data_IF_493660202436
#
_entry.id   IF_493660202436
#
_cell.length_a   1.000
_cell.length_b   1.000
_cell.length_c   1.000
_cell.angle_alpha   90.00
_cell.angle_beta   90.00
_cell.angle_gamma   90.00
#
_symmetry.space_group_name_H-M   'P 1'
#
loop_
_entity.id
_entity.type
_entity.pdbx_description
1 polymer ?
#
# COMPACT_ATOMS: atom_id res chain seq x y z
N UNK A 1 -2.45 19.78 4.19
CA UNK A 1 -3.55 19.77 3.38
C UNK A 1 -3.14 18.57 2.44
N UNK A 2 -2.70 17.78 3.13
CA UNK A 2 -1.92 16.43 2.18
C UNK A 2 -2.82 15.71 1.68
N UNK A 3 -3.92 15.37 2.44
CA UNK A 3 -4.93 14.40 1.86
C UNK A 3 -5.73 14.85 1.34
N UNK A 4 -6.23 16.08 1.28
CA UNK A 4 -7.64 17.09 0.72
C UNK A 4 -6.63 17.69 -0.95
N UNK A 5 -5.22 17.79 -1.08
CA UNK A 5 -4.64 17.92 -2.47
C UNK A 5 -3.32 16.95 -2.12
N UNK A 6 -3.27 16.24 -3.28
CA UNK A 6 -1.96 15.46 -3.76
C UNK A 6 -1.02 16.34 -3.63
N UNK A 7 0.08 16.59 -2.37
CA UNK A 7 1.25 17.52 -2.89
C UNK A 7 2.51 16.18 -2.70
N UNK A 8 3.76 16.38 -3.96
CA UNK A 8 4.08 14.89 -3.77
C UNK A 8 5.08 15.63 -3.14
N UNK A 9 4.93 15.27 -2.19
CA UNK A 9 5.59 15.34 -0.67
C UNK A 9 7.26 14.24 -1.08
N UNK A 10 8.39 14.75 -1.30
CA UNK A 10 9.92 14.50 -1.18
C UNK A 10 10.63 15.38 -1.25
N UNK A 11 11.12 15.22 0.30
CA UNK A 11 11.96 16.38 0.60
C UNK A 11 13.64 15.70 0.32
N UNK A 12 14.62 16.34 -0.52
CA UNK A 12 16.10 15.87 -0.43
C UNK A 12 16.53 14.15 -0.95
N UNK A 13 15.02 13.34 -1.50
CA UNK A 13 14.86 12.53 -1.48
C UNK A 13 14.63 11.30 -0.81
N UNK A 14 14.02 12.11 0.19
CA UNK A 14 14.03 10.92 1.31
C UNK A 14 12.47 10.39 1.42
N UNK A 15 11.84 10.21 0.24
CA UNK A 15 10.48 9.21 0.03
C UNK A 15 10.61 8.39 -0.73
N UNK A 16 10.08 7.16 -0.66
CA UNK A 16 9.84 5.40 -0.49
C UNK A 16 9.76 5.43 -2.41
N UNK A 17 9.30 6.57 -3.03
CA UNK A 17 9.07 6.83 -4.95
C UNK A 17 10.80 6.82 -4.81
N UNK A 18 11.28 8.00 -4.59
CA UNK A 18 12.94 8.67 -4.86
C UNK A 18 13.93 6.84 -4.75
N UNK A 19 13.90 6.40 -3.19
CA UNK A 19 14.56 5.78 -3.06
C UNK A 19 13.95 4.47 -3.87
N UNK A 20 13.02 3.65 -4.30
CA UNK A 20 12.56 2.51 -4.93
C UNK A 20 13.34 3.04 -6.46
N UNK A 21 14.04 4.27 -6.71
CA UNK A 21 14.65 4.30 -8.06
C UNK A 21 16.25 4.38 -7.62
N UNK A 22 16.54 4.53 -6.64
CA UNK A 22 17.86 4.71 -6.31
C UNK A 22 18.38 3.09 -6.22
N UNK A 23 17.22 2.38 -5.34
CA UNK A 23 17.95 1.31 -5.16
C UNK A 23 18.01 -0.30 -5.94
N UNK A 24 16.98 0.74 -7.20
CA UNK A 24 17.19 0.13 -8.48
C UNK A 24 17.98 0.01 -9.07
N UNK A 25 19.15 1.17 -9.19
CA UNK A 25 20.67 1.75 -9.63
C UNK A 25 21.31 0.45 -8.84
N UNK A 26 21.28 0.67 -7.72
CA UNK A 26 22.29 -0.18 -7.11
C UNK A 26 22.18 -1.61 -7.39
N UNK A 27 20.62 -2.14 -7.14
CA UNK A 27 20.86 -3.48 -7.51
C UNK A 27 21.12 -4.19 -8.79
N UNK A 28 21.25 -3.24 -9.99
CA UNK A 28 21.36 -3.55 -11.59
C UNK A 28 23.48 -3.21 -11.81
N UNK A 29 23.82 -2.35 -10.40
CA UNK A 29 25.34 -2.65 -10.87
C UNK A 29 26.42 -3.51 -10.34
N UNK A 30 26.46 -4.16 -11.76
CA UNK A 30 27.37 -5.19 -10.71
C UNK A 30 28.71 -5.16 -10.53
N UNK A 31 29.34 -3.73 -10.60
CA UNK A 31 30.37 -2.96 -9.24
C UNK A 31 30.14 -3.11 -8.02
N UNK A 32 28.58 -3.03 -7.63
CA UNK A 32 27.99 -2.69 -6.47
C UNK A 32 28.68 -3.65 -5.67
N UNK A 33 29.20 -4.03 -4.07
CA UNK A 33 29.14 -5.44 -3.16
C UNK A 33 27.81 -6.00 -3.02
N UNK A 34 28.50 -7.35 -3.57
CA UNK A 34 26.89 -8.67 -3.20
C UNK A 34 26.22 -7.47 -1.62
N UNK A 35 26.93 -7.22 -0.57
CA UNK A 35 25.76 -6.75 0.56
C UNK A 35 25.15 -5.45 0.18
N UNK A 36 25.73 -4.52 -0.71
CA UNK A 36 24.68 -3.11 -1.09
C UNK A 36 23.73 -4.22 -2.14
N UNK A 37 23.69 -4.82 -2.98
CA UNK A 37 22.47 -5.24 -3.45
C UNK A 37 22.13 -6.08 -2.89
N UNK A 38 22.25 -7.12 -2.08
CA UNK A 38 20.94 -7.65 -1.02
C UNK A 38 20.62 -6.63 -0.05
N UNK A 39 21.04 -5.55 0.22
CA UNK A 39 20.38 -4.56 1.19
C UNK A 39 19.14 -3.66 0.06
N UNK A 40 19.46 -3.46 -1.42
CA UNK A 40 18.52 -2.84 -2.12
C UNK A 40 17.86 -3.66 -2.44
N UNK A 41 18.15 -5.17 -2.85
CA UNK A 41 16.87 -5.97 -3.07
C UNK A 41 15.65 -5.71 -2.04
N UNK A 42 16.32 -6.01 -0.47
CA UNK A 42 15.24 -5.81 0.16
C UNK A 42 14.09 -4.57 0.58
N UNK A 43 15.29 -3.38 0.62
CA UNK A 43 14.06 -2.19 0.37
C UNK A 43 13.20 -2.50 -0.76
N UNK A 44 13.48 -2.64 -2.02
CA UNK A 44 12.81 -2.38 -2.85
C UNK A 44 11.71 -3.40 -2.63
N UNK A 45 11.64 -4.78 -2.34
CA UNK A 45 10.37 -5.56 -2.14
C UNK A 45 9.66 -4.96 -1.00
N UNK A 46 10.13 -4.12 -0.06
CA UNK A 46 9.71 -3.46 1.06
C UNK A 46 9.12 -2.34 0.32
N UNK A 47 9.64 -1.04 -0.03
CA UNK A 47 9.00 -0.30 -0.19
C UNK A 47 7.88 -0.51 -1.69
N UNK A 48 8.06 -1.32 -2.51
CA UNK A 48 7.36 -1.46 -3.64
C UNK A 48 5.93 -2.35 -3.15
N UNK A 49 5.98 -2.41 -1.97
CA UNK A 49 4.81 -3.41 -1.14
C UNK A 49 4.34 -1.84 -0.27
N UNK A 50 4.67 -1.53 0.24
CA UNK A 50 4.42 -0.19 0.62
C UNK A 50 3.51 1.06 0.01
N UNK A 51 4.36 0.94 -1.19
CA UNK A 51 3.34 2.24 -1.89
C UNK A 51 1.99 1.74 -2.74
N UNK A 52 2.17 0.40 -2.45
CA UNK A 52 0.31 -0.15 -2.87
C UNK A 52 -0.56 -0.16 -1.41
N UNK A 53 -0.60 0.11 -0.40
CA UNK A 53 -1.18 0.28 0.60
C UNK A 53 -1.82 1.56 0.87
N UNK A 54 -2.85 1.43 0.84
CA UNK A 54 -3.45 3.30 0.68
C UNK A 54 -2.85 3.88 1.70
N UNK A 55 -2.56 3.54 2.61
CA UNK A 55 -2.36 4.71 4.22
C UNK A 55 -1.10 4.62 4.07
N UNK A 56 0.05 3.88 3.27
CA UNK A 56 1.38 4.66 3.30
C UNK A 56 1.78 5.43 2.57
N UNK A 57 1.21 5.94 1.61
CA UNK A 57 0.86 7.09 0.63
C UNK A 57 -0.08 8.08 1.27
N UNK A 58 -0.52 8.32 2.05
CA UNK A 58 -1.61 9.32 2.82
C UNK A 58 -1.32 9.60 3.87
N UNK A 59 -1.80 10.80 4.48
CA UNK A 59 -1.73 11.07 5.87
C UNK A 59 -2.31 12.28 6.05
N UNK A 60 -3.51 11.79 7.01
CA UNK A 60 -5.12 12.98 7.54
C UNK A 60 -4.35 13.47 8.74
N UNK A 61 -2.73 14.35 9.40
CA UNK A 61 -2.70 14.22 10.70
C UNK A 61 -2.76 13.61 11.55
N UNK A 62 -2.55 12.43 10.99
CA UNK A 62 -2.85 10.70 12.02
C UNK A 62 -1.72 9.58 12.29
N UNK A 63 -0.76 10.44 11.25
CA UNK A 63 0.09 9.17 11.17
C UNK A 63 0.01 8.23 10.22
N UNK A 64 -0.63 8.06 8.94
CA UNK A 64 -1.40 7.34 8.21
C UNK A 64 -2.19 6.42 8.46
N UNK A 65 -3.31 6.91 9.40
CA UNK A 65 -4.10 6.14 10.21
C UNK A 65 -3.88 5.38 11.37
N UNK A 66 -2.40 5.59 11.76
CA UNK A 66 -2.16 5.18 12.89
C UNK A 66 -2.73 5.54 14.44
N UNK A 67 -3.12 7.20 14.04
CA UNK A 67 -3.65 7.93 15.43
C UNK A 67 -5.38 7.51 15.25
N UNK A 68 -5.76 6.82 14.30
CA UNK A 68 -6.91 6.91 14.08
C UNK A 68 -7.90 5.66 14.83
N UNK A 69 -8.03 5.53 16.34
CA UNK A 69 -8.99 4.49 16.35
C UNK A 69 -10.15 4.09 16.28
N UNK A 70 -10.01 2.42 15.91
CA UNK A 70 -11.01 1.95 15.14
C UNK A 70 -11.72 0.78 15.59
N UNK A 71 -12.74 -0.12 15.09
CA UNK A 71 -13.91 -1.20 15.85
C UNK A 71 -14.15 -1.68 14.48
N UNK A 72 -13.97 -3.04 14.06
CA UNK A 72 -14.70 -3.61 12.87
C UNK A 72 -16.17 -3.47 14.25
N UNK A 73 -17.44 -3.47 12.74
CA UNK A 73 -19.08 -3.54 12.89
C UNK A 73 -19.28 -5.18 14.00
N UNK A 74 -18.25 -6.00 13.31
CA UNK A 74 -18.73 -7.48 14.52
C UNK A 74 -17.97 -7.63 15.78
N UNK A 75 -17.34 -6.59 15.76
CA UNK A 75 -16.54 -6.78 17.47
C UNK A 75 -16.09 -6.03 18.46
N UNK A 76 -15.80 -5.62 19.47
CA UNK A 76 -15.07 -4.96 20.19
C UNK A 76 -13.80 -5.04 20.60
N UNK A 77 -12.75 -5.44 19.88
CA UNK A 77 -11.81 -5.09 19.72
C UNK A 77 -11.47 -3.68 18.93
N UNK A 78 -10.42 -3.34 19.93
CA UNK A 78 -9.98 -2.25 19.31
C UNK A 78 -8.73 -1.72 18.27
N UNK A 79 -8.64 -1.25 17.42
CA UNK A 79 -7.26 -1.53 16.29
C UNK A 79 -7.23 0.07 15.93
N UNK A 80 -5.77 0.22 15.25
CA UNK A 80 -5.85 1.25 14.53
C UNK A 80 -6.38 1.20 13.29
N UNK A 81 -6.80 2.15 12.10
CA UNK A 81 -7.06 2.22 11.07
C UNK A 81 -6.26 1.83 9.81
N UNK A 82 -4.89 2.21 10.44
CA UNK A 82 -3.52 1.51 9.48
C UNK A 82 -3.26 -0.24 9.89
N UNK A 83 -3.02 -0.55 11.47
CA UNK A 83 -3.53 -1.90 11.02
C UNK A 83 -4.71 -2.91 10.47
N UNK A 84 -6.20 -2.14 10.46
CA UNK A 84 -6.94 -2.74 9.75
C UNK A 84 -6.95 -3.13 8.75
N UNK A 85 -5.89 -1.85 7.47
CA UNK A 85 -5.97 -2.31 6.27
C UNK A 85 -4.19 -2.92 6.11
N UNK A 86 -3.35 -2.92 6.96
CA UNK A 86 -2.22 -3.73 6.71
C UNK A 86 -2.44 -5.16 6.92
N UNK A 87 -3.16 -5.40 7.87
CA UNK A 87 -3.13 -7.01 9.00
C UNK A 87 -4.20 -7.50 9.22
N UNK A 88 -5.41 -6.67 9.80
CA UNK A 88 -6.87 -7.49 9.79
C UNK A 88 -7.45 -7.93 8.71
N UNK A 89 -7.97 -6.77 7.63
CA UNK A 89 -8.36 -7.48 7.05
C UNK A 89 -8.22 -8.29 5.64
N UNK A 90 -6.46 -8.02 5.61
CA UNK A 90 -5.63 -9.15 4.73
C UNK A 90 -5.49 -10.42 5.36
N UNK A 91 -5.40 -10.36 6.76
CA UNK A 91 -5.74 -12.15 7.62
C UNK A 91 -7.15 -12.12 7.31
N UNK A 92 -7.96 -11.98 7.16
CA UNK A 92 -9.41 -12.02 6.47
C UNK A 92 -9.38 -12.90 5.19
N UNK A 93 -8.96 -11.91 4.51
CA UNK A 93 -8.92 -12.22 3.33
C UNK A 93 -8.10 -13.66 2.98
N UNK A 94 -6.86 -13.79 3.18
CA UNK A 94 -6.31 -14.87 3.16
C UNK A 94 -7.09 -16.28 3.97
N UNK A 95 -7.92 -16.10 5.35
CA UNK A 95 -8.42 -16.86 5.90
C UNK A 95 -7.42 -18.02 6.43
N UNK A 96 -8.02 -18.98 6.13
CA UNK A 96 -7.09 -20.31 6.41
C UNK A 96 -5.92 -20.77 5.13
N UNK A 97 -5.81 -20.12 3.93
CA UNK A 97 -5.08 -20.73 3.11
C UNK A 97 -3.65 -20.50 3.44
N UNK A 98 -2.77 -20.97 2.71
CA UNK A 98 -1.66 -20.85 2.77
C UNK A 98 -1.20 -19.73 1.53
N UNK A 99 -0.39 -18.89 2.04
CA UNK A 99 0.09 -17.70 0.89
C UNK A 99 0.67 -17.56 -0.03
N UNK A 100 1.04 -18.85 -0.61
CA UNK A 100 1.50 -18.97 -2.52
C UNK A 100 -0.05 -19.51 -2.97
N UNK A 101 -1.22 -20.44 -2.15
CA UNK A 101 -2.14 -20.69 -2.03
C UNK A 101 -3.03 -19.57 -3.02
N UNK A 102 -3.32 -18.09 -1.84
CA UNK A 102 -3.62 -16.95 -1.77
C UNK A 102 -2.84 -15.91 -3.33
N UNK A 103 -1.77 -16.02 -3.18
CA UNK A 103 -0.72 -15.47 -4.02
C UNK A 103 -1.29 -15.78 -6.04
N UNK A 104 -1.29 -16.88 -5.85
CA UNK A 104 -1.84 -17.64 -7.22
C UNK A 104 -3.42 -17.25 -7.46
N UNK A 105 -4.21 -17.00 -6.98
CA UNK A 105 -5.88 -16.65 -6.92
C UNK A 105 -5.26 -15.40 -7.39
N UNK A 106 -4.62 -14.57 -6.64
CA UNK A 106 -4.65 -12.83 -7.41
C UNK A 106 -4.01 -12.95 -8.27
N UNK A 107 -2.99 -14.03 -8.73
CA UNK A 107 -2.33 -13.58 -10.12
C UNK A 107 -3.57 -14.22 -11.10
N UNK A 108 -4.26 -15.10 -10.89
CA UNK A 108 -4.85 -15.85 -12.20
C UNK A 108 -6.38 -14.45 -12.14
N UNK A 109 -6.61 -13.97 -11.31
CA UNK A 109 -7.87 -13.05 -10.84
C UNK A 109 -7.26 -11.99 -11.55
N UNK A 110 -6.19 -11.21 -11.78
CA UNK A 110 -6.04 -10.00 -12.37
C UNK A 110 -5.18 -9.87 -13.27
N UNK A 111 -4.84 -11.21 -13.77
CA UNK A 111 -3.80 -11.43 -15.16
C UNK A 111 -4.07 -10.85 -15.97
N UNK A 112 -5.67 -10.61 -16.34
CA UNK A 112 -6.12 -10.11 -17.52
C UNK A 112 -5.61 -8.16 -17.52
N UNK A 113 -5.05 -8.02 -16.32
CA UNK A 113 -4.80 -6.28 -16.10
C UNK A 113 -3.59 -5.93 -16.16
N UNK A 114 -2.74 -7.17 -16.13
CA UNK A 114 -1.09 -7.29 -15.57
C UNK A 114 -0.36 -5.71 -16.98
N UNK A 115 -0.81 -5.93 -18.02
CA UNK A 115 -0.32 -5.65 -19.19
C UNK A 115 -0.39 -3.37 -18.28
N UNK A 116 -1.55 -3.33 -18.53
CA UNK A 116 -2.09 -2.21 -18.22
C UNK A 116 -1.36 -1.56 -16.52
N UNK A 117 -1.66 -2.37 -16.06
CA UNK A 117 -0.47 -2.50 -14.55
C UNK A 117 0.28 -1.67 -14.72
N UNK A 118 1.20 -2.15 -15.12
CA UNK A 118 2.75 -1.64 -15.55
C UNK A 118 3.05 -0.72 -16.31
N UNK A 119 2.16 0.01 -16.88
CA UNK A 119 2.50 1.31 -17.41
C UNK A 119 2.41 2.62 -15.81
N UNK A 120 3.48 3.40 -16.36
CA UNK A 120 3.79 4.58 -15.19
C UNK A 120 5.56 4.26 -14.47
N UNK A 121 5.21 4.92 -13.56
CA UNK A 121 6.30 4.82 -12.15
C UNK A 121 6.30 4.97 -10.83
N UNK A 122 6.99 4.28 -10.09
CA UNK A 122 6.67 4.13 -8.67
C UNK A 122 6.03 5.41 -7.92
N UNK A 123 6.25 6.61 -8.71
CA UNK A 123 5.71 7.78 -8.36
C UNK A 123 4.29 7.75 -8.32
N UNK A 124 3.80 7.36 -9.78
CA UNK A 124 1.98 7.43 -10.36
C UNK A 124 1.92 6.19 -9.67
N UNK A 125 2.40 5.63 -9.19
CA UNK A 125 1.81 4.26 -8.64
C UNK A 125 1.40 4.61 -7.26
N UNK A 126 2.24 5.69 -6.47
CA UNK A 126 2.25 6.01 -5.10
C UNK A 126 0.93 6.90 -5.26
N UNK A 127 0.62 7.87 -6.34
CA UNK A 127 0.00 8.61 -6.81
C UNK A 127 -1.93 7.70 -6.85
N UNK A 128 -1.77 6.79 -7.32
CA UNK A 128 -2.86 5.68 -7.22
C UNK A 128 -3.64 5.58 -6.62
N UNK A 129 -2.55 5.03 -5.12
CA UNK A 129 -2.64 4.79 -3.95
C UNK A 129 -3.24 5.76 -3.33
N UNK A 130 -2.56 7.06 -3.00
CA UNK A 130 -3.52 8.18 -2.60
C UNK A 130 -4.47 8.57 -3.46
N UNK A 131 -4.71 8.44 -4.19
CA UNK A 131 -5.89 8.36 -4.74
C UNK A 131 -6.88 7.84 -3.83
N UNK A 132 -6.87 6.23 -3.49
CA UNK A 132 -7.40 4.88 -3.07
C UNK A 132 -8.03 5.80 -1.69
N UNK A 133 -6.54 5.73 -1.23
CA UNK A 133 -6.75 6.26 0.15
C UNK A 133 -7.62 7.75 0.60
N UNK A 134 -7.68 8.35 -0.39
CA UNK A 134 -8.58 9.38 -0.09
C UNK A 134 -10.06 9.22 0.31
N UNK A 135 -10.61 8.05 -0.92
CA UNK A 135 -11.46 8.15 -1.87
C UNK A 135 -12.05 6.77 -1.19
N UNK A 136 -11.77 5.85 -0.91
CA UNK A 136 -12.25 4.76 -0.07
C UNK A 136 -11.63 4.43 1.07
N UNK A 137 -10.41 5.40 1.66
CA UNK A 137 -10.26 4.80 3.14
C UNK A 137 -11.08 5.92 4.01
N UNK A 138 -10.18 6.97 3.81
CA UNK A 138 -11.00 8.35 4.80
C UNK A 138 -12.10 8.87 4.75
N UNK A 139 -12.29 9.65 3.00
CA UNK A 139 -13.53 10.15 3.21
C UNK A 139 -14.97 8.58 3.30
N UNK A 140 -14.60 7.26 3.60
CA UNK A 140 -15.63 6.71 3.72
C UNK A 140 -15.70 6.60 5.44
N UNK A 141 -15.24 6.98 5.98
CA UNK A 141 -14.92 6.89 7.39
C UNK A 141 -16.44 7.61 8.20
N UNK A 142 -16.98 7.80 8.90
CA UNK A 142 -17.10 8.48 9.71
C UNK A 142 -16.52 9.48 10.14
N UNK A 143 -17.72 11.00 10.58
CA UNK A 143 -16.99 12.19 10.50
C UNK A 143 -15.54 12.72 10.31
N UNK A 144 -15.43 12.00 8.51
CA UNK A 144 -14.37 12.56 8.21
C UNK A 144 -13.77 14.01 8.10
N UNK A 145 -12.97 14.53 8.38
CA UNK A 145 -12.42 15.96 8.05
C UNK A 145 -11.64 15.73 7.47
N UNK A 146 -10.72 16.91 6.65
CA UNK A 146 -9.50 17.38 5.90
C UNK A 146 -8.67 17.65 7.10
N UNK A 147 -7.36 16.90 7.07
CA UNK A 147 -6.72 17.28 8.56
C UNK A 147 -6.61 17.29 9.90
N UNK A 148 -7.77 16.66 9.86
CA UNK A 148 -8.33 16.67 11.52
C UNK A 148 -8.73 14.83 11.88
N UNK A 149 -7.50 14.61 12.43
CA UNK A 149 -7.48 13.05 13.04
C UNK A 149 -8.82 13.07 14.04
N UNK A 150 -10.18 11.68 13.78
CA UNK A 150 -10.73 11.73 14.87
C UNK A 150 -10.10 11.62 15.67
N UNK A 151 -11.09 11.85 17.19
CA UNK A 151 -10.67 12.04 18.56
C UNK A 151 -11.33 10.70 19.30
N UNK A 152 -12.14 10.06 18.57
CA UNK A 152 -13.46 8.67 19.11
C UNK A 152 -12.68 8.12 18.33
N UNK A 153 -13.03 7.25 19.07
CA UNK A 153 -12.99 5.74 18.55
C UNK A 153 -14.24 5.08 17.38
N UNK A 154 -14.09 5.45 16.09
CA UNK A 154 -14.83 5.24 14.88
C UNK A 154 -14.88 3.42 15.07
N UNK A 155 -16.67 3.13 14.30
CA UNK A 155 -17.53 1.98 14.28
C UNK A 155 -17.03 1.78 12.73
N UNK A 156 -15.85 0.78 12.03
CA UNK A 156 -16.26 0.46 10.48
C UNK A 156 -17.27 -0.35 10.65
N UNK A 157 -18.76 0.09 9.48
CA UNK A 157 -19.69 -0.63 9.02
C UNK A 157 -19.36 -1.68 7.99
N UNK A 158 -19.96 -2.52 8.02
CA UNK A 158 -19.89 -3.55 7.10
C UNK A 158 -20.03 -3.28 5.58
N UNK A 159 -20.58 -1.94 5.26
CA UNK A 159 -20.26 -1.31 4.05
C UNK A 159 -18.90 -1.13 3.39
N UNK A 160 -18.22 0.11 5.00
CA UNK A 160 -16.60 0.34 5.02
C UNK A 160 -15.79 -0.64 4.56
N UNK A 161 -15.91 -2.07 5.27
CA UNK A 161 -14.90 -3.26 5.10
C UNK A 161 -15.34 -4.29 4.09
N UNK A 162 -16.37 -4.18 3.85
CA UNK A 162 -16.71 -4.80 2.12
C UNK A 162 -15.79 -4.34 1.57
N UNK A 163 -16.15 -3.13 1.04
CA UNK A 163 -15.53 -1.96 0.33
C UNK A 163 -13.96 -2.02 0.25
N UNK A 164 -13.51 -1.96 1.50
CA UNK A 164 -11.81 -2.47 1.23
C UNK A 164 -11.18 -3.63 0.91
N UNK A 165 -12.32 -4.60 0.89
CA UNK A 165 -12.51 -6.57 0.90
C UNK A 165 -12.39 -6.41 -0.40
N UNK A 166 -12.71 -5.56 -1.33
CA UNK A 166 -12.63 -5.34 -2.84
C UNK A 166 -11.27 -4.77 -3.36
N UNK A 167 -10.81 -3.96 -3.15
CA UNK A 167 -10.10 -3.23 -3.51
C UNK A 167 -8.35 -3.58 -2.86
N UNK A 168 -8.84 -4.35 -1.81
CA UNK A 168 -7.16 -4.61 -1.25
C UNK A 168 -6.48 -5.89 -1.77
N UNK A 169 -7.24 -6.87 -2.28
CA UNK A 169 -6.56 -8.40 -3.33
C UNK A 169 -6.26 -7.41 -4.34
N UNK A 170 -6.56 -6.39 -5.42
CA UNK A 170 -5.78 -5.73 -6.29
C UNK A 170 -4.70 -4.78 -5.92
N UNK A 171 -4.57 -4.48 -4.90
CA UNK A 171 -3.16 -3.58 -4.66
C UNK A 171 -2.08 -4.64 -4.26
N UNK A 172 -2.66 -5.75 -3.28
CA UNK A 172 -2.08 -6.54 -3.49
C UNK A 172 -1.11 -7.95 -4.87
N UNK A 173 -2.06 -7.55 -5.84
CA UNK A 173 -1.89 -7.93 -7.05
C UNK A 173 -1.28 -7.00 -7.86
N UNK A 174 -1.22 -5.83 -7.97
CA UNK A 174 -0.49 -4.33 -8.65
C UNK A 174 0.70 -4.51 -7.79
N UNK A 175 0.85 -4.58 -6.51
CA UNK A 175 2.24 -4.60 -5.76
C UNK A 175 3.02 -5.53 -6.32
N UNK A 176 2.76 -6.78 -6.57
CA UNK A 176 3.39 -8.35 -6.95
C UNK A 176 4.04 -8.43 -8.52
N UNK A 177 2.72 -7.55 -9.30
CA UNK A 177 3.54 -7.71 -10.72
C UNK A 177 4.35 -6.66 -10.74
N UNK A 178 4.24 -5.40 -10.31
CA UNK A 178 5.32 -4.48 -10.24
C UNK A 178 6.27 -4.21 -10.30
N UNK A 179 6.38 -5.16 -8.98
CA UNK A 179 7.82 -6.03 -8.18
C UNK A 179 8.40 -6.74 -9.48
N UNK A 180 7.71 -7.56 -9.42
CA UNK A 180 8.43 -8.24 -10.61
C UNK A 180 8.80 -7.53 -12.09
N UNK A 181 8.10 -6.98 -12.34
CA UNK A 181 8.23 -5.88 -13.68
C UNK A 181 9.66 -5.52 -13.47
N UNK A 182 9.88 -4.42 -12.64
CA UNK A 182 11.28 -4.11 -12.05
C UNK A 182 11.92 -5.13 -11.34
N UNK A 183 12.03 -6.02 -10.83
CA UNK A 183 12.94 -6.98 -10.69
C UNK A 183 13.80 -7.39 -11.99
N UNK A 184 12.94 -7.97 -12.36
CA UNK A 184 12.94 -8.94 -13.69
C UNK A 184 13.44 -7.92 -14.87
N UNK A 185 13.49 -6.55 -14.84
CA UNK A 185 14.21 -5.78 -16.04
C UNK A 185 15.58 -5.29 -15.07
N UNK A 186 15.66 -5.21 -13.84
CA UNK A 186 17.07 -5.02 -13.21
C UNK A 186 18.12 -5.90 -12.95
N UNK A 187 17.39 -7.28 -12.95
CA UNK A 187 18.70 -8.21 -13.04
C UNK A 187 18.88 -8.88 -14.00
N UNK A 188 18.71 -8.53 -15.06
CA UNK A 188 19.04 -8.92 -16.65
C UNK A 188 20.73 -9.33 -16.54
#
# INVERSE_FOLDING_TARGET
>A
QALCQFQPYCLDGHCATYQIERFTTVLADRKASTADRALALRLLIHMLGDIHQPLHTSDNNDRGGNSVKVRLYTGKRQYSLHEVMDTVLIKQLIGSQRLDTYANQLKTTYQPQFSRWLVGSPKEWAAQSHVLATQQVYRQLPEFTCGIAPKTTLTLSESYVYVAKTYLPEQMAKAGVRMAYILNSTLK
#
